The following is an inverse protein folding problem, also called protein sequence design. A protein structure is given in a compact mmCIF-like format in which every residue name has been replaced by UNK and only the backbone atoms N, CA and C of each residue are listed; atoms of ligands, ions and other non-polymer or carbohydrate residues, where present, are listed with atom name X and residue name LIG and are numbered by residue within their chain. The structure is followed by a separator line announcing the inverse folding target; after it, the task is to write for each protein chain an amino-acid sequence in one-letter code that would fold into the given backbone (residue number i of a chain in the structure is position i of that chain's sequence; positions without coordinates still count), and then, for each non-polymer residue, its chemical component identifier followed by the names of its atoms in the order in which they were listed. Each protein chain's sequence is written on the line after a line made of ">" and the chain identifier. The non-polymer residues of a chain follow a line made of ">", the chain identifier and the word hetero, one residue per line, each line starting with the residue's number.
data_IF_554198650843
#
_entry.id   IF_554198650843
#
_cell.length_a   1.000
_cell.length_b   1.000
_cell.length_c   1.000
_cell.angle_alpha   90.00
_cell.angle_beta   90.00
_cell.angle_gamma   90.00
#
_symmetry.space_group_name_H-M   'P 1'
#
loop_
_entity.id
_entity.type
_entity.pdbx_description
1 polymer ?
#
# COMPACT_ATOMS: atom_id res chain seq x y z
N UNK A 1 3.18 7.06 -14.37
CA UNK A 1 2.94 5.18 -14.88
C UNK A 1 3.50 4.64 -13.52
N UNK A 2 3.29 3.64 -12.77
CA UNK A 2 3.36 3.09 -11.46
C UNK A 2 4.44 1.82 -11.11
N UNK A 3 5.00 1.54 -12.47
CA UNK A 3 5.98 1.07 -12.56
C UNK A 3 7.25 1.36 -13.01
N UNK A 4 7.65 2.63 -12.51
CA UNK A 4 9.25 3.25 -12.73
C UNK A 4 10.10 2.82 -12.27
N UNK A 5 9.86 2.58 -11.40
CA UNK A 5 10.91 1.39 -9.88
C UNK A 5 11.07 0.06 -10.74
N UNK A 6 10.51 -0.05 -12.03
CA UNK A 6 10.99 -1.45 -12.96
C UNK A 6 11.48 -0.46 -13.90
N UNK A 7 12.19 0.89 -14.15
CA UNK A 7 12.67 1.19 -15.30
C UNK A 7 11.89 1.20 -16.45
N UNK A 8 10.33 1.35 -16.46
CA UNK A 8 9.14 1.29 -17.09
C UNK A 8 9.52 3.17 -17.79
N UNK A 9 9.21 3.36 -19.22
CA UNK A 9 9.64 4.15 -19.77
C UNK A 9 7.60 4.61 -20.07
N UNK A 10 7.52 5.90 -19.99
CA UNK A 10 6.39 6.31 -20.24
C UNK A 10 6.24 6.42 -21.84
N UNK A 11 5.73 5.22 -23.08
CA UNK A 11 5.95 5.78 -24.47
C UNK A 11 4.75 6.21 -24.53
N UNK A 12 3.40 7.02 -24.06
CA UNK A 12 2.20 7.73 -24.76
C UNK A 12 2.97 9.13 -24.63
N UNK A 13 4.14 9.56 -24.05
CA UNK A 13 4.66 10.71 -24.13
C UNK A 13 5.30 11.10 -25.60
N UNK A 14 5.74 9.89 -26.23
CA UNK A 14 6.06 10.07 -27.65
C UNK A 14 5.29 9.99 -28.54
N UNK A 15 3.83 9.96 -28.39
CA UNK A 15 3.24 9.44 -29.15
C UNK A 15 2.13 11.16 -29.41
N UNK A 16 2.39 11.58 -31.17
CA UNK A 16 1.90 12.97 -31.17
C UNK A 16 0.40 12.19 -31.73
N UNK A 17 -0.68 12.65 -30.95
CA UNK A 17 -2.22 12.17 -31.21
C UNK A 17 -3.19 13.67 -30.60
N UNK A 18 -4.29 13.29 -31.03
CA UNK A 18 -5.32 14.19 -30.72
C UNK A 18 -6.02 13.76 -29.49
N UNK A 19 -5.74 14.55 -28.31
CA UNK A 19 -5.72 14.18 -26.73
C UNK A 19 -7.41 14.38 -26.58
N UNK A 20 -7.87 13.30 -25.74
CA UNK A 20 -9.50 13.18 -25.59
C UNK A 20 -9.58 12.69 -23.96
N UNK A 21 -10.43 13.22 -23.36
CA UNK A 21 -10.68 13.54 -21.64
C UNK A 21 -11.45 12.40 -21.45
N UNK A 22 -11.00 11.28 -20.92
CA UNK A 22 -12.29 10.32 -20.14
C UNK A 22 -12.15 10.87 -18.73
N UNK A 23 -12.99 11.63 -18.16
CA UNK A 23 -13.70 12.16 -17.29
C UNK A 23 -14.32 11.70 -16.48
N UNK A 24 -15.28 11.04 -16.41
CA UNK A 24 -16.22 10.36 -16.19
C UNK A 24 -16.24 8.84 -15.55
N UNK A 25 -15.86 8.76 -14.19
CA UNK A 25 -15.50 7.02 -13.78
C UNK A 25 -17.57 6.55 -13.52
N UNK A 26 -17.21 5.17 -14.22
CA UNK A 26 -18.02 4.20 -14.00
C UNK A 26 -18.12 3.51 -12.43
N UNK A 27 -17.34 3.58 -11.96
CA UNK A 27 -16.64 3.12 -10.62
C UNK A 27 -16.98 3.18 -9.53
N UNK A 28 -17.46 4.53 -8.88
CA UNK A 28 -17.61 5.01 -7.98
C UNK A 28 -18.20 6.74 -8.29
N UNK A 29 -18.93 6.96 -7.17
CA UNK A 29 -19.19 8.24 -7.09
C UNK A 29 -18.56 9.48 -6.64
N UNK A 30 -19.28 10.31 -6.36
CA UNK A 30 -18.75 11.61 -6.01
C UNK A 30 -17.34 11.97 -4.84
N UNK A 31 -17.50 11.83 -3.91
CA UNK A 31 -16.62 11.56 -2.98
C UNK A 31 -15.32 11.20 -3.01
N UNK A 32 -14.95 9.83 -3.68
CA UNK A 32 -14.13 9.67 -4.35
C UNK A 32 -13.27 10.19 -5.22
N UNK A 33 -14.24 10.81 -6.28
CA UNK A 33 -14.13 11.47 -7.42
C UNK A 33 -13.45 12.30 -6.84
N UNK A 34 -14.12 13.58 -5.86
CA UNK A 34 -13.17 14.35 -5.41
C UNK A 34 -11.78 14.10 -4.89
N UNK A 35 -11.37 13.16 -4.14
CA UNK A 35 -10.83 12.93 -3.44
C UNK A 35 -9.40 12.30 -4.57
N UNK A 36 -9.82 11.54 -5.98
CA UNK A 36 -8.99 11.32 -6.66
C UNK A 36 -8.78 12.71 -7.53
N UNK A 37 -9.48 13.30 -7.63
CA UNK A 37 -9.19 14.45 -8.63
C UNK A 37 -8.08 15.49 -7.90
N UNK A 38 -8.35 15.85 -6.32
CA UNK A 38 -7.06 16.41 -5.76
C UNK A 38 -5.92 16.04 -5.52
N UNK A 39 -5.89 14.28 -5.84
CA UNK A 39 -4.37 13.76 -5.90
C UNK A 39 -3.96 13.89 -6.99
N UNK A 40 -4.71 14.00 -8.59
CA UNK A 40 -4.38 14.27 -9.57
C UNK A 40 -4.35 15.47 -9.56
N UNK A 41 -4.54 16.42 -9.29
CA UNK A 41 -3.93 17.93 -9.32
C UNK A 41 -3.07 18.46 -8.99
N UNK A 42 -2.77 17.61 -7.57
CA UNK A 42 -1.06 17.60 -7.43
C UNK A 42 -0.15 16.87 -8.85
N UNK A 43 -0.48 15.88 -9.28
CA UNK A 43 0.28 15.77 -10.37
C UNK A 43 0.27 16.95 -11.59
N UNK A 44 -0.35 18.06 -11.97
CA UNK A 44 -0.85 19.03 -12.74
C UNK A 44 -1.86 18.61 -13.54
N UNK A 45 -2.77 17.82 -13.20
CA UNK A 45 -3.92 17.96 -14.52
C UNK A 45 -4.92 18.31 -13.81
N UNK A 46 -5.26 19.01 -14.65
CA UNK A 46 -6.29 20.14 -14.91
C UNK A 46 -8.00 19.78 -14.80
N UNK A 47 -8.02 18.67 -15.50
CA UNK A 47 -9.55 18.26 -15.29
C UNK A 47 -9.85 17.01 -14.64
N UNK A 48 -10.65 17.41 -14.01
CA UNK A 48 -11.22 16.47 -12.47
C UNK A 48 -11.98 15.10 -13.59
N UNK A 49 -11.24 14.34 -12.23
CA UNK A 49 -12.60 13.15 -12.68
C UNK A 49 -13.99 13.42 -11.65
N UNK A 50 -14.58 13.00 -12.55
CA UNK A 50 -16.20 12.80 -12.15
C UNK A 50 -16.64 11.47 -11.83
N UNK A 51 -17.38 11.19 -10.54
CA UNK A 51 -17.98 10.36 -10.29
C UNK A 51 -19.07 9.55 -10.98
N UNK A 52 -20.22 8.43 -10.60
CA UNK A 52 -20.84 8.76 -11.26
C UNK A 52 -22.36 9.23 -9.95
N UNK A 53 -23.04 10.18 -10.49
CA UNK A 53 -23.92 10.76 -9.89
C UNK A 53 -24.72 9.72 -8.66
N UNK A 54 -25.58 8.43 -9.34
CA UNK A 54 -26.66 7.43 -8.72
C UNK A 54 -25.23 6.64 -7.49
N UNK A 55 -24.38 6.79 -7.87
CA UNK A 55 -23.17 5.77 -6.61
C UNK A 55 -23.08 6.32 -5.49
N UNK A 56 -23.46 6.25 -4.51
CA UNK A 56 -23.42 6.72 -2.93
C UNK A 56 -22.15 5.92 -2.68
N UNK A 57 -20.71 6.58 -3.22
CA UNK A 57 -19.57 6.09 -2.30
C UNK A 57 -19.20 7.14 -1.10
N UNK A 58 -18.60 6.91 -0.18
CA UNK A 58 -18.25 7.77 0.84
C UNK A 58 -16.48 7.65 1.17
N UNK A 59 -16.04 8.52 1.81
CA UNK A 59 -14.63 8.79 2.20
C UNK A 59 -14.62 8.49 3.58
N UNK A 60 -14.27 7.41 4.37
CA UNK A 60 -13.95 7.53 5.63
C UNK A 60 -13.03 8.06 6.81
N UNK A 61 -12.93 9.21 7.31
CA UNK A 61 -11.53 9.88 7.47
C UNK A 61 -11.70 9.29 9.06
N UNK A 62 -12.87 9.42 9.63
CA UNK A 62 -12.64 9.29 11.39
C UNK A 62 -12.41 7.88 11.90
N UNK A 63 -11.35 7.75 12.46
CA UNK A 63 -10.82 6.20 12.77
C UNK A 63 -11.89 5.97 13.72
N UNK A 64 -12.34 6.63 14.91
CA UNK A 64 -13.26 5.87 15.13
C UNK A 64 -14.53 5.02 14.54
N UNK A 65 -14.50 5.32 13.32
CA UNK A 65 -15.92 4.49 12.47
C UNK A 65 -14.76 3.23 11.59
N UNK A 66 -15.12 2.45 12.03
CA UNK A 66 -14.88 1.12 11.47
C UNK A 66 -15.38 0.49 10.84
N UNK A 67 -15.72 0.61 9.05
CA UNK A 67 -16.30 -0.21 8.18
C UNK A 67 -16.38 -1.50 7.92
N UNK A 68 -16.64 -2.43 7.68
CA UNK A 68 -16.45 -3.79 7.36
C UNK A 68 -15.18 -3.79 5.86
N UNK A 69 -14.58 -4.40 5.70
CA UNK A 69 -13.48 -4.02 4.79
C UNK A 69 -13.42 -5.38 3.35
N UNK A 70 -13.50 -5.11 2.20
CA UNK A 70 -13.16 -6.78 1.34
C UNK A 70 -11.92 -6.59 1.07
N UNK A 71 -10.88 -5.47 0.67
CA UNK A 71 -9.93 -5.16 0.81
C UNK A 71 -9.49 -4.38 1.70
N UNK A 72 -7.57 -5.03 2.07
CA UNK A 72 -7.00 -4.01 2.72
C UNK A 72 -5.76 -3.59 1.34
N UNK A 73 -5.23 -2.33 1.42
CA UNK A 73 -4.26 -2.23 0.46
C UNK A 73 -3.30 -1.49 1.04
N UNK A 74 -1.95 -2.07 1.04
CA UNK A 74 -1.02 -1.68 1.30
C UNK A 74 0.23 -0.91 0.17
N UNK A 75 0.97 -0.08 0.72
CA UNK A 75 2.21 0.14 -0.38
C UNK A 75 3.32 -1.47 -0.31
N UNK A 76 3.40 -1.51 1.24
CA UNK A 76 5.05 -2.40 0.76
C UNK A 76 4.14 -4.33 1.08
N UNK A 77 5.09 -4.81 0.92
CA UNK A 77 4.92 -6.37 1.08
C UNK A 77 5.31 -6.58 2.83
N UNK A 78 6.02 -5.66 3.54
CA UNK A 78 6.48 -6.48 5.16
C UNK A 78 4.71 -5.83 5.89
N UNK A 79 3.48 -4.72 5.66
CA UNK A 79 2.72 -4.70 5.97
C UNK A 79 1.64 -5.32 5.53
N UNK A 80 1.68 -5.78 4.24
CA UNK A 80 1.40 -7.06 4.00
C UNK A 80 0.89 -8.06 4.71
N UNK A 81 1.95 -8.72 5.33
CA UNK A 81 2.46 -9.44 6.10
C UNK A 81 1.67 -9.46 7.27
N UNK A 82 2.54 -8.08 8.07
CA UNK A 82 1.91 -8.08 8.82
C UNK A 82 0.05 -7.84 9.18
N UNK A 83 -0.34 -7.23 8.41
CA UNK A 83 -2.09 -7.76 8.35
C UNK A 83 -2.40 -8.48 8.09
N UNK A 84 -1.74 -9.63 7.55
CA UNK A 84 -1.89 -11.20 7.12
C UNK A 84 -1.45 -11.84 8.74
N UNK A 85 -1.14 -11.21 9.53
CA UNK A 85 -0.76 -11.98 10.96
C UNK A 85 -2.16 -11.58 11.69
N UNK A 86 -1.92 -10.35 11.86
CA UNK A 86 -3.42 -9.11 12.81
C UNK A 86 -4.39 -9.92 12.69
N UNK A 87 -4.96 -10.40 10.86
CA UNK A 87 -6.13 -11.52 10.98
C UNK A 87 -6.10 -12.51 11.27
N UNK A 88 -4.92 -13.34 11.55
CA UNK A 88 -5.32 -14.95 11.52
C UNK A 88 -4.93 -14.71 13.09
N UNK A 89 -4.19 -13.53 14.26
CA UNK A 89 -4.52 -13.70 15.51
C UNK A 89 -5.83 -13.39 15.81
N UNK A 90 -6.80 -12.37 15.32
CA UNK A 90 -8.01 -11.78 15.29
C UNK A 90 -9.15 -13.22 15.10
N UNK A 91 -8.81 -13.84 14.12
CA UNK A 91 -9.37 -15.31 14.13
C UNK A 91 -10.13 -14.98 13.04
N UNK A 92 -9.69 -13.97 12.03
CA UNK A 92 -9.98 -14.00 10.42
C UNK A 92 -9.49 -15.11 9.58
N UNK A 93 -10.33 -15.10 8.59
CA UNK A 93 -9.40 -15.46 7.03
C UNK A 93 -9.24 -14.58 6.22
N UNK A 94 -7.95 -14.26 6.41
CA UNK A 94 -7.17 -13.25 5.47
C UNK A 94 -7.10 -13.90 4.27
N UNK A 95 -7.17 -13.43 2.85
CA UNK A 95 -6.20 -13.90 1.51
C UNK A 95 -5.28 -12.84 1.61
N UNK A 96 -4.36 -13.17 0.96
CA UNK A 96 -3.12 -12.20 0.70
C UNK A 96 -2.65 -12.19 -1.22
N UNK A 97 -2.48 -11.89 -1.78
CA UNK A 97 -2.13 -11.31 -3.20
C UNK A 97 -0.26 -11.60 -3.29
N UNK A 98 0.30 -12.18 -2.42
CA UNK A 98 1.76 -12.38 -2.15
C UNK A 98 1.79 -14.15 -2.23
N UNK A 99 2.70 -14.53 -2.98
CA UNK A 99 3.43 -16.16 -2.84
C UNK A 99 3.68 -16.19 -1.84
N UNK A 100 3.14 -17.17 -1.59
CA UNK A 100 3.75 -18.22 -0.44
C UNK A 100 5.34 -18.47 -0.20
N UNK A 101 6.05 -18.49 -1.09
CA UNK A 101 7.81 -18.01 -1.39
C UNK A 101 7.84 -16.90 -1.17
N UNK A 102 6.92 -16.20 -1.34
CA UNK A 102 7.97 -14.30 -0.62
C UNK A 102 8.10 -14.50 0.25
N UNK A 103 6.84 -14.92 1.40
CA UNK A 103 6.82 -14.62 2.88
C UNK A 103 7.70 -15.62 3.32
N UNK A 104 7.87 -16.75 2.94
CA UNK A 104 8.89 -17.45 3.24
C UNK A 104 10.43 -16.76 3.11
N UNK A 105 10.80 -16.34 2.07
CA UNK A 105 11.74 -15.67 2.05
C UNK A 105 12.31 -14.80 3.27
N UNK A 106 11.25 -13.80 3.68
CA UNK A 106 11.43 -13.36 4.89
C UNK A 106 11.71 -13.61 6.46
N UNK A 107 11.33 -15.06 6.22
CA UNK A 107 12.03 -16.04 7.75
C UNK A 107 13.32 -16.77 7.09
N UNK A 108 13.32 -17.15 6.06
CA UNK A 108 15.02 -17.62 5.65
C UNK A 108 15.71 -16.69 5.32
N UNK A 109 15.82 -15.57 5.13
CA UNK A 109 16.70 -14.22 4.83
C UNK A 109 16.63 -13.50 6.45
N UNK A 110 16.16 -13.64 7.31
CA UNK A 110 15.96 -13.42 8.97
C UNK A 110 16.78 -14.41 9.54
N UNK A 111 16.47 -16.28 9.25
CA UNK A 111 17.54 -16.83 9.98
C UNK A 111 18.67 -16.93 9.22
N UNK A 112 18.92 -16.77 8.06
CA UNK A 112 20.26 -16.28 7.72
C UNK A 112 21.35 -15.01 8.69
N UNK A 113 20.76 -13.91 8.92
CA UNK A 113 21.27 -13.19 9.36
C UNK A 113 21.25 -13.55 10.80
N UNK A 114 20.12 -13.94 11.91
CA UNK A 114 20.69 -14.42 12.71
C UNK A 114 21.91 -15.55 13.00
N UNK A 115 21.85 -15.94 12.19
CA UNK A 115 23.39 -17.17 12.09
C UNK A 115 24.47 -16.23 11.12
N UNK A 116 24.65 -14.83 11.22
CA UNK A 116 25.36 -14.08 10.72
C UNK A 116 25.73 -14.65 9.06
N UNK A 117 24.74 -14.88 7.99
CA UNK A 117 24.69 -14.89 6.93
C UNK A 117 24.54 -14.05 6.11
N UNK A 118 24.97 -13.58 4.91
CA UNK A 118 24.10 -12.69 4.60
C UNK A 118 22.96 -12.95 4.00
N UNK A 119 21.60 -12.34 3.80
CA UNK A 119 20.30 -12.54 3.56
C UNK A 119 20.32 -11.83 1.72
N UNK A 120 20.33 -12.65 0.83
CA UNK A 120 19.99 -11.99 -0.84
C UNK A 120 18.29 -11.47 -0.88
N UNK A 121 17.82 -12.38 -0.06
CA UNK A 121 16.65 -12.17 -0.64
C UNK A 121 15.92 -12.01 1.22
N UNK A 122 14.54 -11.15 1.19
CA UNK A 122 14.24 -10.51 0.50
C UNK A 122 14.94 -9.33 0.38
N UNK A 123 15.12 -7.98 -0.65
CA UNK A 123 15.88 -7.19 -0.74
C UNK A 123 15.62 -6.03 0.58
N UNK A 124 14.64 -6.17 1.32
CA UNK A 124 14.64 -5.47 2.58
C UNK A 124 15.50 -6.15 3.20
N UNK A 125 16.82 -7.34 3.55
CA UNK A 125 17.55 -7.76 4.25
C UNK A 125 19.01 -7.42 3.32
N UNK A 126 19.05 -7.45 2.14
CA UNK A 126 19.79 -7.50 1.22
C UNK A 126 21.50 -6.63 1.78
N UNK A 127 21.06 -5.38 2.56
CA UNK A 127 21.79 -4.00 3.56
C UNK A 127 22.50 -5.05 4.44
N UNK A 128 22.50 -6.38 5.51
CA UNK A 128 22.68 -6.56 6.67
C UNK A 128 23.71 -7.73 6.37
N UNK A 129 24.51 -7.64 7.37
CA UNK A 129 25.49 -9.36 7.52
C UNK A 129 24.89 -9.98 8.94
N UNK A 130 24.52 -9.35 9.79
CA UNK A 130 23.50 -9.51 10.83
C UNK A 130 22.18 -9.16 11.44
N UNK A 131 21.29 -10.17 11.70
CA UNK A 131 20.10 -9.79 11.96
C UNK A 131 20.23 -8.25 13.38
N UNK A 132 21.16 -8.31 13.73
CA UNK A 132 21.37 -7.06 15.21
C UNK A 132 21.51 -6.11 13.92
N UNK A 133 22.19 -5.85 12.86
CA UNK A 133 22.50 -4.72 12.00
C UNK A 133 20.77 -4.54 11.24
N UNK A 134 20.06 -5.30 11.35
CA UNK A 134 18.87 -4.93 10.99
C UNK A 134 17.69 -4.42 11.94
N UNK A 135 17.99 -4.99 13.12
CA UNK A 135 17.45 -4.74 14.47
C UNK A 135 17.69 -3.06 14.57
N UNK A 136 18.89 -2.90 14.55
CA UNK A 136 19.30 -1.48 14.51
C UNK A 136 18.92 -0.40 13.44
N UNK A 137 18.98 -0.83 12.18
CA UNK A 137 18.59 -0.15 10.90
C UNK A 137 17.20 -0.08 11.33
N UNK A 138 16.47 -0.58 11.85
CA UNK A 138 14.76 -0.60 11.62
C UNK A 138 14.77 0.83 12.86
N UNK A 139 15.25 1.02 13.57
CA UNK A 139 14.67 1.70 14.80
C UNK A 139 15.90 3.51 14.11
N UNK A 140 16.07 3.30 13.43
CA UNK A 140 16.29 4.54 12.31
C UNK A 140 15.05 5.13 11.58
N UNK A 141 15.55 6.58 11.44
CA UNK A 141 14.27 6.94 10.97
C UNK A 141 14.64 6.23 9.39
N UNK A 142 15.40 6.08 8.87
CA UNK A 142 15.70 5.24 7.49
C UNK A 142 15.62 3.81 7.10
N UNK A 143 15.31 3.45 8.46
CA UNK A 143 14.99 2.12 8.52
C UNK A 143 13.53 1.48 9.30
N UNK A 144 12.67 2.79 8.92
CA UNK A 144 11.04 2.62 9.63
C UNK A 144 10.84 1.79 8.60
N UNK A 145 11.02 1.66 7.09
CA UNK A 145 10.37 0.68 6.29
C UNK A 145 10.34 -0.70 6.94
N UNK A 146 11.38 -1.18 7.16
CA UNK A 146 11.74 -2.06 7.45
C UNK A 146 11.38 -2.72 9.15
N UNK A 147 10.91 -1.84 9.67
CA UNK A 147 10.97 -1.89 11.83
C UNK A 147 9.12 -3.03 11.67
N UNK A 148 8.65 -3.05 10.99
CA UNK A 148 6.97 -3.65 11.43
C UNK A 148 7.69 -5.52 10.95
N UNK A 149 8.62 -6.05 10.05
CA UNK A 149 8.77 -7.37 9.90
C UNK A 149 9.70 -7.59 10.57
N UNK A 150 10.89 -6.53 11.43
CA UNK A 150 11.71 -7.00 12.09
C UNK A 150 10.87 -6.84 13.46
N UNK A 151 10.18 -6.44 14.31
CA UNK A 151 9.26 -6.45 14.88
C UNK A 151 8.22 -8.12 15.31
N UNK A 152 7.93 -8.05 14.44
CA UNK A 152 7.33 -9.50 13.86
C UNK A 152 8.23 -10.49 14.22
N UNK A 153 8.77 -10.59 13.09
CA UNK A 153 10.57 -11.92 13.80
C UNK A 153 11.10 -11.47 15.29
N UNK A 154 11.23 -10.40 15.67
CA UNK A 154 11.75 -10.48 17.38
C UNK A 154 10.76 -11.10 18.20
N UNK A 155 8.83 -10.18 17.95
CA UNK A 155 7.93 -11.25 18.44
C UNK A 155 7.55 -12.03 18.52
N UNK A 156 7.58 -13.00 17.63
CA UNK A 156 6.95 -14.47 16.94
C UNK A 156 8.11 -15.16 16.39
N UNK A 157 8.99 -14.73 16.43
CA UNK A 157 10.22 -15.61 15.63
C UNK A 157 9.95 -16.12 13.90
N UNK A 158 10.92 -16.45 12.94
CA UNK A 158 10.92 -16.73 11.72
C UNK A 158 9.86 -18.18 11.65
N UNK A 159 9.54 -18.72 12.54
CA UNK A 159 8.70 -20.09 12.25
C UNK A 159 7.33 -19.12 12.63
N UNK A 160 6.78 -18.01 13.04
CA UNK A 160 5.43 -17.13 13.44
C UNK A 160 5.61 -17.29 11.59
N UNK A 161 6.18 -16.52 10.84
CA UNK A 161 6.25 -15.97 9.77
C UNK A 161 5.75 -17.47 8.76
N UNK A 162 6.41 -18.74 8.92
CA UNK A 162 6.11 -19.90 8.66
C UNK A 162 4.67 -20.34 8.53
N UNK A 163 3.98 -20.06 9.71
CA UNK A 163 2.74 -20.77 10.61
C UNK A 163 1.82 -19.89 9.76
N UNK A 164 1.93 -18.81 9.18
CA UNK A 164 0.75 -18.06 8.54
C UNK A 164 0.48 -18.14 6.84
N UNK A 165 1.57 -18.82 6.37
CA UNK A 165 1.26 -19.37 5.19
C UNK A 165 0.38 -20.50 5.32
N UNK A 166 0.01 -21.12 5.66
CA UNK A 166 -1.35 -22.14 5.82
C UNK A 166 -2.36 -21.84 6.07
N UNK A 167 -1.93 -20.24 6.79
CA UNK A 167 -3.51 -19.91 7.28
C UNK A 167 -3.87 -18.90 6.10
N UNK A 168 -3.72 -18.81 5.19
CA UNK A 168 -3.83 -17.93 4.04
C UNK A 168 -5.06 -18.66 3.43
N UNK A 169 -6.71 -17.85 3.68
CA UNK A 169 -7.43 -18.37 2.68
C UNK A 169 -7.39 -18.23 1.38
N UNK A 170 -8.47 -19.23 0.08
CA UNK A 170 -8.24 -18.87 -0.95
C UNK A 170 -9.56 -17.30 -1.21
N UNK A 171 -9.13 -16.88 -1.95
CA UNK A 171 -10.01 -15.26 -2.32
C UNK A 171 -11.59 -15.44 -2.29
N UNK A 172 -12.10 -16.53 -2.64
CA UNK A 172 -13.54 -17.14 -2.74
C UNK A 172 -13.50 -17.06 -1.46
N UNK A 173 -13.31 -17.38 -0.45
CA UNK A 173 -13.79 -17.78 1.30
C UNK A 173 -12.96 -16.95 2.10
N UNK A 174 -12.32 -16.01 1.88
CA UNK A 174 -12.18 -14.81 2.60
C UNK A 174 -12.72 -13.85 3.12
N UNK A 175 -12.61 -13.46 4.37
CA UNK A 175 -13.15 -12.42 4.59
C UNK A 175 -12.87 -10.99 4.09
N UNK A 176 -11.87 -10.72 3.60
CA UNK A 176 -11.33 -9.61 2.74
C UNK A 176 -9.68 -10.09 2.30
N UNK A 177 -9.23 -9.17 1.09
CA UNK A 177 -8.27 -9.68 0.71
C UNK A 177 -7.33 -8.75 0.68
N UNK A 178 -6.07 -8.77 1.39
CA UNK A 178 -4.50 -8.42 1.45
C UNK A 178 -4.17 -8.00 0.12
N UNK A 179 -3.94 -6.51 -0.68
CA UNK A 179 -2.52 -7.02 -1.83
C UNK A 179 -1.50 -5.66 -1.09
N UNK A 180 -0.68 -5.80 -2.16
CA UNK A 180 -0.03 -4.09 -2.30
C UNK A 180 -0.69 -3.68 -3.37
N UNK A 181 -0.80 -2.30 -3.27
CA UNK A 181 -1.20 -1.17 -4.53
C UNK A 181 -1.39 -1.85 -5.84
N UNK A 182 0.44 -1.80 -6.19
CA UNK A 182 0.85 -2.57 -7.69
C UNK A 182 0.35 -3.65 -8.24
N UNK A 183 0.01 -4.51 -6.75
CA UNK A 183 -0.74 -6.25 -7.79
C UNK A 183 -1.97 -5.84 -7.78
N UNK A 184 -2.90 -4.58 -6.56
CA UNK A 184 -4.29 -4.42 -7.20
C UNK A 184 -4.72 -3.57 -8.22
N UNK A 185 -3.49 -3.41 -9.18
CA UNK A 185 -3.93 -2.77 -10.20
C UNK A 185 -4.80 -3.19 -11.33
N UNK A 186 -5.73 -2.43 -11.70
CA UNK A 186 -6.68 -3.08 -12.52
C UNK A 186 -8.11 -4.13 -11.63
N UNK A 187 -7.48 -4.30 -10.49
CA UNK A 187 -8.83 -4.62 -9.79
C UNK A 187 -9.55 -3.37 -8.97
N UNK A 188 -10.92 -4.42 -7.96
CA UNK A 188 -11.41 -3.02 -7.78
C UNK A 188 -12.27 -4.28 -6.68
N UNK A 189 -12.78 -3.69 -5.63
CA UNK A 189 -13.89 -3.78 -4.40
C UNK A 189 -15.01 -3.34 -3.66
N UNK A 190 -16.02 -3.41 -3.12
CA UNK A 190 -16.61 -2.49 -2.67
C UNK A 190 -16.07 -1.66 -1.36
N UNK A 191 -15.07 -2.26 -0.57
CA UNK A 191 -14.88 -1.52 0.50
C UNK A 191 -13.12 -2.04 1.00
N UNK A 192 -12.51 -0.41 0.27
CA UNK A 192 -11.30 -0.90 0.43
C UNK A 192 -10.87 0.16 1.68
N UNK A 193 -9.76 -0.57 2.45
CA UNK A 193 -9.17 0.53 3.22
C UNK A 193 -7.68 0.65 3.00
N UNK A 194 -6.91 1.51 3.14
CA UNK A 194 -5.48 1.75 2.76
C UNK A 194 -4.84 2.37 4.10
N UNK A 195 -3.36 1.57 4.41
CA UNK A 195 -2.81 1.35 5.26
C UNK A 195 -1.78 2.53 5.29
N UNK A 196 -1.27 3.07 7.22
CA UNK A 196 0.18 4.04 6.71
C UNK A 196 0.62 3.52 6.28
N UNK A 197 1.42 3.24 5.02
CA UNK A 197 2.58 2.97 4.73
C UNK A 197 3.27 3.72 3.87
N UNK A 198 2.74 4.11 2.73
CA UNK A 198 2.69 5.44 1.93
C UNK A 198 3.94 6.14 2.19
N UNK A 199 4.82 6.97 1.07
CA UNK A 199 5.97 7.81 1.42
C UNK A 199 5.31 9.01 1.43
N UNK A 200 4.83 9.27 2.59
CA UNK A 200 4.85 10.64 2.59
C UNK A 200 6.34 11.79 3.16
N UNK A 201 7.22 12.28 2.52
CA UNK A 201 8.48 12.66 2.50
C UNK A 201 8.04 13.29 3.53
N UNK A 202 8.86 13.53 4.59
CA UNK A 202 9.52 14.97 5.21
C UNK A 202 10.55 15.74 5.38
N UNK A 203 10.67 16.66 4.29
CA UNK A 203 11.62 17.39 3.98
C UNK A 203 12.09 18.74 4.59
N UNK A 204 12.77 19.17 5.41
CA UNK A 204 13.24 20.92 5.81
C UNK A 204 11.48 21.32 6.08
N UNK A 205 10.42 20.44 6.73
CA UNK A 205 9.10 21.33 7.07
C UNK A 205 8.40 21.29 6.04
N UNK A 206 8.44 20.55 4.62
CA UNK A 206 7.82 20.53 3.87
C UNK A 206 7.84 18.94 2.65
N UNK A 207 6.71 18.39 3.40
CA UNK A 207 6.11 16.90 3.22
C UNK A 207 5.72 16.88 1.54
N UNK A 208 6.71 16.79 0.60
CA UNK A 208 6.00 16.61 -0.74
C UNK A 208 6.02 15.41 -0.87
N UNK A 209 5.09 14.86 -1.62
CA UNK A 209 4.79 13.24 -2.52
C UNK A 209 6.01 13.84 -3.70
N UNK A 210 6.59 12.54 -3.72
CA UNK A 210 7.17 12.40 -5.23
C UNK A 210 5.62 12.43 -5.99
N UNK A 211 5.84 12.48 -7.62
CA UNK A 211 4.94 12.27 -8.51
C UNK A 211 4.40 10.80 -8.25
N UNK A 212 5.48 9.63 -8.37
CA UNK A 212 5.15 8.18 -8.57
C UNK A 212 4.24 7.92 -7.29
N UNK A 213 4.66 8.47 -5.83
CA UNK A 213 3.99 7.97 -4.77
C UNK A 213 2.69 8.86 -4.73
N UNK A 214 2.32 9.72 -5.15
CA UNK A 214 0.87 10.57 -5.82
C UNK A 214 0.23 9.58 -6.87
N UNK A 215 1.04 8.70 -8.04
CA UNK A 215 0.11 8.15 -8.94
C UNK A 215 -0.17 6.78 -8.04
N UNK A 216 0.24 6.44 -7.54
CA UNK A 216 0.18 5.52 -6.71
C UNK A 216 -1.08 5.59 -5.63
N UNK A 217 -1.05 6.43 -4.81
CA UNK A 217 -2.41 6.78 -4.11
C UNK A 217 -3.49 7.19 -5.05
N UNK A 218 -3.43 7.47 -6.05
CA UNK A 218 -4.62 7.74 -7.14
C UNK A 218 -4.88 6.22 -7.74
N UNK A 219 -4.18 5.39 -7.74
CA UNK A 219 -4.40 4.29 -8.21
C UNK A 219 -4.97 3.26 -6.85
N UNK A 220 -4.76 3.38 -5.85
CA UNK A 220 -4.89 2.86 -4.51
C UNK A 220 -6.49 3.49 -4.39
N UNK A 221 -6.52 4.61 -4.00
CA UNK A 221 -8.42 5.26 -3.88
C UNK A 221 -9.38 4.73 -5.12
N UNK A 222 -9.05 4.74 -6.17
CA UNK A 222 -9.61 4.16 -7.34
C UNK A 222 -10.25 3.01 -7.38
N UNK A 223 -9.08 2.20 -6.16
CA UNK A 223 -9.63 0.59 -6.34
C UNK A 223 -10.99 0.32 -5.56
N UNK A 224 -11.65 1.25 -4.71
CA UNK A 224 -13.06 1.46 -3.98
C UNK A 224 -13.92 1.65 -4.88
N UNK A 225 -14.86 0.59 -4.70
CA UNK A 225 -16.28 1.34 -5.65
C UNK A 225 -17.51 2.45 -4.36
N UNK A 226 -17.43 2.19 -3.08
CA UNK A 226 -18.69 2.06 -2.21
C UNK A 226 -17.67 3.09 -1.12
N UNK A 227 -17.09 2.17 -0.63
CA UNK A 227 -16.26 2.46 0.32
C UNK A 227 -14.93 2.81 0.57
N UNK A 228 -13.90 4.08 0.60
CA UNK A 228 -12.79 4.02 0.80
C UNK A 228 -12.31 4.21 2.09
N UNK A 229 -11.92 3.99 3.02
CA UNK A 229 -11.66 4.11 4.17
C UNK A 229 -10.05 4.38 4.28
N UNK A 230 -9.91 5.32 4.79
CA UNK A 230 -8.47 6.49 4.46
C UNK A 230 -7.57 6.96 5.82
N UNK A 231 -8.73 5.99 6.84
CA UNK A 231 -8.49 6.80 8.39
C UNK A 231 -7.02 6.94 8.91
N UNK A 232 -6.06 5.75 8.68
CA UNK A 232 -4.62 5.86 8.93
C UNK A 232 -4.16 6.62 8.13
N UNK A 233 -4.07 6.94 6.62
CA UNK A 233 -3.53 8.11 5.76
C UNK A 233 -3.62 9.48 5.55
N UNK A 234 -5.22 9.60 6.93
CA UNK A 234 -5.64 11.04 6.64
C UNK A 234 -5.15 12.44 6.60
N UNK A 235 -4.11 12.24 7.88
CA UNK A 235 -3.36 13.51 8.00
C UNK A 235 -2.41 13.60 7.04
N UNK A 236 -1.30 13.04 6.64
CA UNK A 236 -0.81 12.35 5.78
C UNK A 236 -1.04 13.44 4.86
N UNK A 237 -2.14 12.74 3.92
CA UNK A 237 -2.66 13.28 2.62
C UNK A 237 -3.17 14.44 3.26
N UNK A 238 -3.97 14.73 4.12
CA UNK A 238 -4.35 16.57 3.91
C UNK A 238 -3.49 17.36 3.98
N UNK A 239 -2.56 17.11 4.84
CA UNK A 239 -0.87 17.78 4.60
C UNK A 239 -0.59 18.23 3.33
N UNK A 240 -0.24 16.94 2.68
CA UNK A 240 0.57 16.38 1.45
C UNK A 240 -0.27 17.05 0.45
N UNK A 241 -1.56 17.15 0.06
CA UNK A 241 -2.57 17.82 -0.85
C UNK A 241 -2.47 19.03 -0.45
N UNK A 242 -2.56 19.62 1.04
CA UNK A 242 -2.41 21.77 0.48
C UNK A 242 -1.29 22.19 0.81
N UNK A 243 -0.16 21.03 0.83
CA UNK A 243 1.28 22.08 1.22
C UNK A 243 2.16 21.34 -0.07
N UNK A 244 1.80 20.96 -1.16
CA UNK A 244 2.08 20.27 -2.39
C UNK A 244 2.28 20.86 -3.64
N UNK A 245 0.80 21.70 -3.41
CA UNK A 245 0.25 22.35 -4.21
C UNK A 245 1.49 23.99 -4.61
N UNK A 246 2.59 24.15 -4.40
CA UNK A 246 3.35 25.06 -4.58
C UNK A 246 4.70 25.10 -5.69
#
# INVERSE_FOLDING_TARGET
>A
QIYEWRGAINAMAAIEAPERRLTQSFRFGSQIAILASEILRALGEKTPVRGKENLGSFVVYDPSIQPPVDAVLCRKNVTAIWELASGVVAGKKPAIRMRAAEILAYADGADSLMVGKRAFRPAAFSLFETWKEAQDYSRSVAGRDTQPIVEFIDEYGTNGLRSLVPMITPEEKADYVISTVHRAKGLEWGRVKLMNDFRFRKEDGKTALDEDELRLLYVACTRAKHVLDITEIQNELAWALINGSK
#
